data_IF_101090554583
#
_entry.id   IF_101090554583
#
_cell.length_a   1.000
_cell.length_b   1.000
_cell.length_c   1.000
_cell.angle_alpha   90.00
_cell.angle_beta   90.00
_cell.angle_gamma   90.00
#
_symmetry.space_group_name_H-M   'P 1'
#
loop_
_entity.id
_entity.type
_entity.pdbx_description
1 polymer ?
#
# COMPACT_ATOMS: atom_id res chain seq x y z
N UNK A 1 13.90 -4.48 12.98
CA UNK A 1 12.52 -4.65 12.57
C UNK A 1 12.33 -6.29 11.46
N UNK A 2 11.45 -6.60 11.92
CA UNK A 2 11.37 -7.80 11.08
C UNK A 2 10.89 -7.55 9.30
N UNK A 3 9.53 -6.60 9.63
CA UNK A 3 9.40 -6.32 7.82
C UNK A 3 8.35 -5.25 8.09
N UNK A 4 7.73 -4.65 7.31
CA UNK A 4 6.98 -3.45 7.14
C UNK A 4 5.85 -3.81 6.22
N UNK A 5 4.62 -3.55 6.99
CA UNK A 5 3.08 -3.55 6.39
C UNK A 5 2.18 -2.07 5.46
N UNK A 6 2.43 -2.21 4.54
CA UNK A 6 1.84 -1.22 3.84
C UNK A 6 0.34 -1.21 4.18
N UNK A 7 -0.26 0.22 4.84
CA UNK A 7 -1.49 -0.15 5.10
C UNK A 7 -2.84 0.71 4.32
N UNK A 8 -3.69 0.22 4.08
CA UNK A 8 -4.71 0.94 3.53
C UNK A 8 -6.18 0.88 4.57
N UNK A 9 -7.15 1.52 4.41
CA UNK A 9 -8.04 2.48 5.57
C UNK A 9 -9.27 1.96 4.86
N UNK A 10 -10.21 2.17 3.54
CA UNK A 10 -11.30 2.50 3.29
C UNK A 10 -12.30 1.05 4.12
N UNK A 11 -11.47 0.23 3.88
CA UNK A 11 -12.81 -0.94 4.87
C UNK A 11 -12.26 -1.18 6.37
N UNK A 12 -11.23 -0.86 7.13
CA UNK A 12 -10.69 -0.80 8.13
C UNK A 12 -9.34 -1.41 7.93
N UNK A 13 -8.82 -1.74 9.22
CA UNK A 13 -7.37 -2.86 9.53
C UNK A 13 -7.68 -4.00 9.80
N UNK A 14 -6.32 -4.21 9.32
CA UNK A 14 -6.31 -5.97 10.40
C UNK A 14 -7.63 -7.19 10.25
N UNK A 15 -8.76 -6.47 9.45
CA UNK A 15 -9.95 -7.29 9.16
C UNK A 15 -11.14 -6.39 10.28
N UNK A 16 -10.52 -5.54 10.73
CA UNK A 16 -11.50 -5.08 11.64
C UNK A 16 -12.16 -3.70 10.87
N UNK A 17 -13.23 -3.52 10.55
CA UNK A 17 -14.12 -2.05 9.98
C UNK A 17 -14.02 -1.12 11.26
N UNK A 18 -12.73 -0.58 10.95
CA UNK A 18 -12.54 1.24 11.59
C UNK A 18 -12.28 2.09 10.67
N UNK A 19 -12.66 2.55 9.97
CA UNK A 19 -13.14 3.57 8.87
C UNK A 19 -14.11 4.37 9.37
N UNK A 20 -13.90 5.89 9.20
CA UNK A 20 -14.98 6.47 10.03
C UNK A 20 -16.23 6.26 9.66
N UNK A 21 -16.52 6.05 8.42
CA UNK A 21 -17.70 5.63 7.64
C UNK A 21 -18.90 4.61 8.58
N UNK A 22 -18.23 4.09 8.54
CA UNK A 22 -19.32 2.60 9.75
C UNK A 22 -19.46 3.00 10.70
N UNK A 23 -18.81 4.32 12.02
CA UNK A 23 -19.41 4.84 12.50
C UNK A 23 -20.15 5.94 12.03
N UNK A 24 -20.03 6.81 11.62
CA UNK A 24 -21.27 7.99 11.04
C UNK A 24 -22.13 7.82 10.35
N UNK A 25 -22.57 6.19 9.69
CA UNK A 25 -22.92 5.94 8.23
C UNK A 25 -23.60 6.92 7.11
N UNK A 26 -21.94 7.44 6.80
CA UNK A 26 -22.41 8.45 5.54
C UNK A 26 -21.24 7.93 4.71
N UNK A 27 -21.36 8.30 3.58
CA UNK A 27 -20.71 8.23 1.96
C UNK A 27 -20.07 6.83 2.24
N UNK A 28 -20.89 5.58 2.72
CA UNK A 28 -21.00 4.09 2.54
C UNK A 28 -20.62 3.57 1.65
N UNK A 29 -20.06 2.83 1.14
CA UNK A 29 -19.51 1.53 -0.16
C UNK A 29 -20.76 0.83 -0.08
N UNK A 30 -20.70 0.06 -1.04
CA UNK A 30 -21.81 -0.88 -0.96
C UNK A 30 -21.65 -2.08 -0.39
N UNK A 31 -20.26 -2.04 0.19
CA UNK A 31 -19.53 -3.19 0.74
C UNK A 31 -19.86 -3.28 2.40
N UNK A 32 -19.77 -1.51 2.70
CA UNK A 32 -19.82 -1.27 4.05
C UNK A 32 -21.32 -1.03 4.41
N UNK A 33 -22.07 -0.61 3.47
CA UNK A 33 -23.16 -1.29 3.74
C UNK A 33 -23.98 -2.23 4.13
N UNK A 34 -24.16 -2.84 3.49
CA UNK A 34 -23.74 -4.59 3.38
C UNK A 34 -23.60 -5.06 4.43
N UNK A 35 -22.36 -4.44 4.75
CA UNK A 35 -21.86 -4.97 6.05
C UNK A 35 -22.77 -4.50 7.16
N UNK A 36 -23.16 -3.02 7.47
CA UNK A 36 -23.66 -2.82 8.58
C UNK A 36 -25.20 -3.54 8.96
N UNK A 37 -25.70 -4.03 7.73
CA UNK A 37 -27.34 -4.36 7.70
C UNK A 37 -26.82 -6.00 8.40
N UNK A 38 -25.94 -6.64 7.39
CA UNK A 38 -25.72 -7.79 8.56
C UNK A 38 -25.80 -7.93 9.78
N UNK A 39 -25.13 -6.70 10.08
CA UNK A 39 -24.22 -6.75 11.90
C UNK A 39 -24.85 -5.78 12.43
N UNK A 40 -26.39 -5.60 13.07
CA UNK A 40 -27.09 -4.72 13.46
C UNK A 40 -26.32 -4.60 14.60
N UNK A 41 -25.15 -5.42 15.74
CA UNK A 41 -24.61 -5.37 16.69
C UNK A 41 -23.58 -4.41 16.46
N UNK A 42 -23.27 -4.18 15.32
CA UNK A 42 -21.66 -3.87 15.18
C UNK A 42 -21.22 -2.59 15.97
N UNK A 43 -20.10 -2.65 16.62
CA UNK A 43 -19.62 -1.49 17.86
C UNK A 43 -18.00 -1.28 16.88
N UNK A 44 -18.42 0.27 16.21
CA UNK A 44 -17.33 0.97 15.66
C UNK A 44 -15.71 1.02 16.76
N UNK A 45 -16.21 1.41 18.06
CA UNK A 45 -15.44 1.63 19.10
C UNK A 45 -14.28 0.67 19.59
N UNK A 46 -15.40 -0.77 19.57
CA UNK A 46 -14.91 -1.61 19.89
C UNK A 46 -13.77 -2.18 18.57
N UNK A 47 -14.07 -2.44 17.85
CA UNK A 47 -13.50 -2.52 16.19
C UNK A 47 -12.15 -2.12 16.03
N UNK A 48 -12.00 -0.57 16.67
CA UNK A 48 -10.62 0.14 16.53
C UNK A 48 -10.03 -0.36 17.87
N UNK A 49 -10.82 -0.46 18.67
CA UNK A 49 -10.07 -0.76 20.45
C UNK A 49 -9.12 -2.32 19.81
N UNK A 50 -10.09 -3.18 18.94
CA UNK A 50 -9.80 -4.55 18.75
C UNK A 50 -7.89 -4.47 17.96
N UNK A 51 -8.29 -4.23 16.73
CA UNK A 51 -7.60 -3.02 15.72
C UNK A 51 -6.11 -2.80 16.62
N UNK A 52 -6.27 -2.12 17.49
CA UNK A 52 -5.04 -1.02 18.10
C UNK A 52 -4.39 -2.42 18.62
N UNK A 53 -4.97 -3.58 19.56
CA UNK A 53 -4.35 -4.31 20.46
C UNK A 53 -2.94 -5.04 19.49
N UNK A 54 -3.98 -5.11 17.80
CA UNK A 54 -3.20 -5.89 16.73
C UNK A 54 -1.54 -5.14 16.77
N UNK A 55 -1.94 -3.42 16.40
CA UNK A 55 -1.09 -3.06 16.32
C UNK A 55 0.02 -2.64 16.75
N UNK A 56 -0.02 -2.68 18.09
CA UNK A 56 0.89 -2.94 19.40
C UNK A 56 1.22 -4.13 19.63
N UNK A 57 0.71 -5.50 19.14
CA UNK A 57 1.24 -6.58 19.41
C UNK A 57 2.72 -6.68 18.25
N UNK A 58 2.12 -6.04 16.72
CA UNK A 58 2.75 -5.75 16.07
C UNK A 58 4.36 -5.10 16.25
N UNK A 59 4.38 -4.10 16.38
CA UNK A 59 4.87 -3.23 16.90
C UNK A 59 6.12 -3.99 18.22
N UNK A 60 5.52 -4.21 18.82
CA UNK A 60 6.00 -4.96 20.01
C UNK A 60 7.05 -5.99 19.53
N UNK A 61 6.50 -6.88 18.61
CA UNK A 61 6.86 -7.96 17.91
C UNK A 61 8.60 -7.57 16.53
N UNK A 62 8.51 -6.33 16.84
CA UNK A 62 9.05 -5.35 15.36
C UNK A 62 9.02 -4.79 14.24
N UNK A 63 7.54 -5.35 14.03
CA UNK A 63 7.04 -4.62 12.76
C UNK A 63 6.98 -3.15 12.61
N UNK A 64 6.92 -2.33 11.13
CA UNK A 64 6.74 -1.23 10.98
C UNK A 64 5.60 -1.36 10.18
N UNK A 65 5.19 -0.24 10.04
CA UNK A 65 3.55 0.26 9.05
C UNK A 65 4.48 1.64 8.00
N UNK A 66 3.41 1.45 6.72
CA UNK A 66 3.96 2.32 5.87
C UNK A 66 2.58 3.01 5.57
N UNK A 67 2.08 3.89 5.07
CA UNK A 67 0.68 4.58 4.24
C UNK A 67 1.01 3.67 3.12
N UNK A 68 -0.31 3.38 2.77
CA UNK A 68 -0.51 2.66 1.37
C UNK A 68 -1.98 3.15 0.50
N UNK A 69 -1.87 4.85 1.39
CA UNK A 69 -3.12 5.66 0.49
C UNK A 69 -4.21 5.23 1.79
N UNK A 70 -4.94 5.66 2.32
CA UNK A 70 -6.75 5.18 2.35
C UNK A 70 -7.34 4.35 1.40
N UNK A 71 -7.64 5.03 0.66
CA UNK A 71 -8.72 4.09 -0.40
C UNK A 71 -7.36 3.08 -1.45
N UNK A 72 -6.50 2.43 -1.64
CA UNK A 72 -5.66 1.93 -2.07
C UNK A 72 -5.63 2.87 -3.97
N UNK A 73 -5.44 3.85 -3.55
CA UNK A 73 -5.35 5.23 -4.55
C UNK A 73 -3.89 5.39 -5.25
N UNK A 74 -4.31 4.85 -6.79
CA UNK A 74 -3.12 5.06 -7.42
C UNK A 74 -2.95 6.93 -7.44
N UNK A 75 -1.53 7.08 -7.25
CA UNK A 75 -1.09 8.48 -7.57
C UNK A 75 -0.70 9.32 -8.98
N UNK A 76 -1.15 8.46 -10.05
CA UNK A 76 -1.30 8.10 -11.36
C UNK A 76 -1.74 9.71 -11.77
N UNK A 77 -1.63 10.30 -12.24
CA UNK A 77 -2.61 11.21 -12.76
C UNK A 77 -3.49 11.75 -11.85
N UNK A 78 -3.25 11.91 -10.35
CA UNK A 78 -4.26 12.52 -9.42
C UNK A 78 -3.56 13.79 -8.91
N UNK A 79 -4.94 14.74 -8.75
CA UNK A 79 -4.49 16.02 -8.30
C UNK A 79 -3.60 16.09 -6.98
N UNK A 80 -3.05 17.43 -6.35
CA UNK A 80 -2.89 17.47 -4.76
C UNK A 80 -4.20 17.35 -4.08
N UNK A 81 -5.05 17.75 -4.28
CA UNK A 81 -6.21 17.82 -3.45
C UNK A 81 -6.64 16.70 -3.24
N UNK A 82 -6.85 15.73 -4.25
CA UNK A 82 -7.61 14.09 -3.99
C UNK A 82 -7.15 13.63 -3.44
N UNK A 83 -5.53 13.57 -3.93
CA UNK A 83 -4.46 13.20 -2.84
C UNK A 83 -4.07 13.20 -1.34
N UNK A 84 -4.40 15.09 -0.81
CA UNK A 84 -4.49 15.39 0.68
C UNK A 84 -6.28 14.74 1.21
N UNK A 85 -7.31 14.25 0.29
CA UNK A 85 -8.37 13.92 0.86
C UNK A 85 -8.17 12.62 1.16
N UNK A 86 -7.25 11.78 0.52
CA UNK A 86 -7.24 10.81 0.49
C UNK A 86 -6.08 10.28 1.94
N UNK A 87 -5.18 11.17 1.66
CA UNK A 87 -4.02 11.35 3.47
C UNK A 87 -4.64 11.76 3.73
N UNK A 88 -5.80 12.62 4.56
CA UNK A 88 -6.12 12.80 5.51
C UNK A 88 -7.20 11.94 6.10
N UNK A 89 -7.79 11.23 5.23
CA UNK A 89 -8.80 9.91 5.93
C UNK A 89 -7.91 8.95 6.55
N UNK A 90 -6.51 8.95 5.77
CA UNK A 90 -5.81 8.02 6.12
C UNK A 90 -5.22 8.47 7.50
N UNK A 91 -4.86 9.46 7.69
CA UNK A 91 -4.07 10.23 9.48
C UNK A 91 -5.31 10.30 10.21
N UNK A 92 -6.64 10.36 9.77
CA UNK A 92 -7.87 10.44 10.93
C UNK A 92 -8.26 9.20 10.98
N UNK A 93 -7.96 7.60 10.48
CA UNK A 93 -7.99 6.56 10.44
C UNK A 93 -7.28 5.50 10.84
N UNK A 94 -5.97 4.74 9.88
CA UNK A 94 -5.41 4.04 9.98
C UNK A 94 -3.97 4.73 10.75
N UNK A 95 -3.84 6.03 10.63
CA UNK A 95 -2.70 6.57 11.70
C UNK A 95 -3.03 6.52 13.22
N UNK A 96 -4.60 6.36 13.64
CA UNK A 96 -4.58 6.43 14.73
C UNK A 96 -4.26 5.40 15.44
N UNK A 97 -4.38 3.66 14.68
CA UNK A 97 -4.35 2.74 14.99
C UNK A 97 -3.02 2.55 15.06
N UNK A 98 -2.29 2.60 13.79
CA UNK A 98 -0.38 1.67 13.14
C UNK A 98 0.12 3.16 14.03
N UNK A 99 -0.08 4.27 14.07
CA UNK A 99 0.80 5.36 14.21
C UNK A 99 1.05 5.64 13.27
N UNK A 100 2.13 7.28 13.38
CA UNK A 100 2.13 8.28 12.67
C UNK A 100 3.62 6.96 11.39
N UNK A 101 3.89 7.51 10.55
CA UNK A 101 4.61 6.67 9.77
C UNK A 101 5.60 7.78 8.59
N UNK A 102 6.80 7.28 8.32
CA UNK A 102 7.43 8.54 7.60
C UNK A 102 7.33 7.83 6.04
N UNK A 103 7.20 6.97 5.64
CA UNK A 103 7.16 5.59 4.68
C UNK A 103 5.65 5.41 3.69
N UNK A 104 5.70 6.26 2.66
CA UNK A 104 4.83 5.96 1.80
C UNK A 104 4.98 5.00 0.74
N UNK A 105 4.52 3.70 0.70
CA UNK A 105 4.49 2.95 -0.81
C UNK A 105 3.12 3.24 -1.38
N UNK A 106 3.33 3.25 -2.56
CA UNK A 106 2.51 3.80 -3.33
C UNK A 106 1.43 2.36 -4.30
N UNK A 107 0.34 2.93 -3.65
CA UNK A 107 -0.68 1.61 -4.10
C UNK A 107 -0.79 1.53 -5.77
N UNK A 108 -0.94 0.49 -6.43
CA UNK A 108 -0.06 -0.09 -7.95
C UNK A 108 0.90 0.09 -8.02
N UNK A 109 1.50 -0.17 -7.52
CA UNK A 109 3.21 0.24 -7.79
C UNK A 109 3.57 1.66 -8.36
N UNK A 110 2.32 2.91 -8.77
CA UNK A 110 2.78 3.78 -8.83
C UNK A 110 3.82 4.65 -8.53
N UNK A 111 4.52 5.60 -9.11
CA UNK A 111 5.49 6.62 -9.10
C UNK A 111 4.93 8.03 -8.88
N UNK A 112 5.05 8.74 -7.81
CA UNK A 112 4.29 10.05 -8.13
C UNK A 112 5.69 11.00 -8.71
N UNK A 113 6.87 10.13 -9.33
CA UNK A 113 7.92 11.02 -10.15
C UNK A 113 8.80 10.54 -11.16
N UNK A 114 9.16 10.73 -12.22
CA UNK A 114 10.16 10.53 -13.54
C UNK A 114 11.25 9.41 -12.77
N UNK A 115 12.41 9.12 -14.04
CA UNK A 115 13.07 8.13 -13.35
C UNK A 115 14.46 8.93 -12.73
N UNK A 116 14.13 10.42 -12.65
CA UNK A 116 14.86 11.45 -11.73
C UNK A 116 14.11 11.89 -10.39
N UNK A 117 15.43 12.45 -10.03
CA UNK A 117 15.41 13.16 -8.77
C UNK A 117 13.89 13.40 -8.64
N UNK A 118 13.30 13.55 -7.06
CA UNK A 118 12.33 13.78 -6.90
C UNK A 118 12.94 15.65 -6.35
N UNK A 119 11.85 16.85 -6.96
CA UNK A 119 12.07 18.27 -6.90
C UNK A 119 10.78 18.86 -6.27
N UNK A 120 10.91 19.49 -4.88
CA UNK A 120 9.30 20.18 -4.28
C UNK A 120 9.33 21.25 -5.45
N UNK A 121 9.85 21.62 -6.27
CA UNK A 121 9.56 22.78 -7.08
C UNK A 121 9.20 22.82 -8.21
N UNK A 122 9.10 21.41 -8.74
CA UNK A 122 8.59 20.81 -10.03
C UNK A 122 7.69 19.58 -10.24
N UNK A 123 7.59 19.03 -8.65
CA UNK A 123 6.62 18.32 -8.50
C UNK A 123 5.77 18.36 -7.22
N UNK A 124 4.76 19.25 -7.63
CA UNK A 124 3.58 19.33 -6.62
C UNK A 124 3.16 17.90 -5.46
N UNK A 125 3.08 16.60 -5.74
CA UNK A 125 2.64 15.50 -5.37
C UNK A 125 3.68 15.37 -4.35
N UNK A 126 4.84 15.42 -4.67
CA UNK A 126 6.37 15.08 -4.20
C UNK A 126 6.05 16.17 -3.01
N UNK A 127 6.07 17.73 -3.32
CA UNK A 127 5.79 18.55 -2.31
C UNK A 127 5.22 18.67 -1.05
N UNK A 128 3.38 17.97 -1.45
CA UNK A 128 2.50 17.36 -0.80
C UNK A 128 3.11 16.40 0.32
N UNK A 129 2.88 15.78 -0.39
CA UNK A 129 3.99 14.30 0.85
C UNK A 129 5.00 14.54 1.51
N UNK A 130 5.82 15.33 0.96
CA UNK A 130 7.29 15.64 1.97
C UNK A 130 6.57 16.48 2.81
N UNK A 131 6.04 17.64 3.06
CA UNK A 131 5.02 18.35 3.80
C UNK A 131 4.36 17.68 4.87
N UNK A 132 3.51 16.46 4.72
CA UNK A 132 3.10 15.35 5.68
C UNK A 132 4.05 15.33 6.38
N UNK A 133 5.76 14.80 6.10
CA UNK A 133 6.49 13.70 7.13
C UNK A 133 7.08 12.56 6.27
N UNK A 134 6.78 12.65 5.03
CA UNK A 134 7.13 11.63 4.42
C UNK A 134 8.59 11.44 3.69
N UNK A 135 9.49 11.03 4.39
CA UNK A 135 10.89 10.52 3.89
C UNK A 135 11.33 8.84 2.92
N UNK A 136 10.56 8.23 3.00
CA UNK A 136 10.54 6.98 2.62
C UNK A 136 9.58 7.01 1.34
N UNK A 137 9.87 6.61 0.36
CA UNK A 137 9.06 6.32 -1.04
C UNK A 137 9.34 5.45 -1.70
N UNK A 138 8.24 4.41 -1.88
CA UNK A 138 8.55 3.12 -2.57
C UNK A 138 7.63 3.00 -3.75
N UNK A 139 7.65 2.62 -5.18
CA UNK A 139 6.89 1.88 -5.87
C UNK A 139 7.13 0.27 -6.33
N UNK A 140 6.49 -0.32 -7.30
CA UNK A 140 7.21 -1.35 -8.09
C UNK A 140 7.81 -1.21 -9.29
N UNK A 141 9.02 -1.62 -9.11
CA UNK A 141 9.80 -1.39 -10.69
C UNK A 141 10.79 -2.87 -10.64
N UNK A 142 10.62 -4.16 -11.44
CA UNK A 142 10.83 -4.80 -11.82
C UNK A 142 11.60 -5.15 -12.81
N UNK A 143 12.17 -4.08 -13.41
CA UNK A 143 13.08 -3.59 -14.37
C UNK A 143 14.44 -3.84 -14.35
N UNK A 144 14.80 -3.89 -13.13
CA UNK A 144 16.34 -4.14 -12.78
C UNK A 144 15.97 -5.23 -11.34
N UNK A 145 17.07 -5.76 -10.89
CA UNK A 145 16.77 -6.54 -9.48
C UNK A 145 17.49 -5.79 -8.16
N UNK A 146 17.50 -4.12 -8.15
CA UNK A 146 17.13 -3.20 -7.01
C UNK A 146 17.69 -2.11 -8.14
N UNK A 147 16.94 -1.15 -7.51
CA UNK A 147 17.69 0.42 -7.36
C UNK A 147 16.87 1.23 -6.42
N UNK A 148 17.63 2.31 -6.22
CA UNK A 148 17.57 3.11 -5.29
C UNK A 148 17.94 4.61 -5.15
N UNK A 149 17.27 5.48 -4.60
CA UNK A 149 17.55 6.73 -4.62
C UNK A 149 18.10 7.39 -3.57
N UNK A 150 19.16 7.32 -2.69
CA UNK A 150 19.57 8.00 -1.54
C UNK A 150 19.75 9.61 -1.34
N UNK A 151 19.22 10.59 -1.24
CA UNK A 151 19.13 11.87 -1.54
C UNK A 151 19.52 12.42 0.44
N UNK A 152 19.67 13.32 0.75
CA UNK A 152 19.66 14.28 1.86
C UNK A 152 18.96 14.19 2.72
N UNK A 153 17.75 14.30 1.82
CA UNK A 153 16.07 14.69 3.01
C UNK A 153 15.39 13.38 2.19
N UNK A 154 15.44 12.64 1.47
CA UNK A 154 14.71 11.53 0.99
C UNK A 154 15.27 10.23 0.40
N UNK A 155 14.95 9.31 0.47
CA UNK A 155 15.04 7.81 -0.01
C UNK A 155 14.04 7.43 -1.03
N UNK A 156 13.95 7.00 -1.88
CA UNK A 156 13.37 6.42 -2.88
C UNK A 156 13.57 4.84 -3.22
N UNK A 157 13.01 3.78 -3.74
CA UNK A 157 13.12 2.89 -3.83
C UNK A 157 12.40 1.99 -4.91
N UNK A 158 12.68 1.42 -5.60
CA UNK A 158 12.00 0.34 -6.66
C UNK A 158 11.79 -1.06 -6.09
N UNK A 159 10.73 -1.99 -5.70
CA UNK A 159 10.86 -2.85 -5.23
C UNK A 159 10.28 -4.00 -6.25
N UNK A 160 10.32 -5.08 -5.67
CA UNK A 160 9.95 -6.48 -6.36
C UNK A 160 8.80 -6.57 -6.24
N UNK A 161 7.50 -6.41 -6.82
CA UNK A 161 6.68 -7.53 -5.86
C UNK A 161 6.39 -9.42 -6.29
N UNK A 162 6.86 -10.03 -5.46
CA UNK A 162 7.04 -11.64 -5.15
C UNK A 162 5.24 -11.70 -5.64
N UNK A 163 4.73 -11.94 -6.25
CA UNK A 163 3.44 -12.51 -6.45
C UNK A 163 3.17 -13.30 -7.84
N UNK A 164 2.11 -14.21 -7.98
CA UNK A 164 2.14 -14.90 -8.75
C UNK A 164 2.03 -14.17 -10.24
N UNK A 165 2.15 -13.18 -10.94
CA UNK A 165 1.63 -12.29 -11.90
C UNK A 165 3.48 -12.09 -12.25
N UNK A 166 4.00 -11.35 -11.47
CA UNK A 166 5.57 -11.38 -11.70
C UNK A 166 6.36 -12.59 -12.03
N UNK A 167 5.88 -13.98 -11.09
CA UNK A 167 6.43 -15.23 -11.61
C UNK A 167 5.82 -15.45 -12.18
N UNK A 168 4.72 -15.67 -13.08
CA UNK A 168 3.90 -15.60 -13.91
C UNK A 168 5.13 -14.87 -15.58
N UNK A 169 5.57 -13.56 -15.20
CA UNK A 169 6.32 -12.72 -15.92
C UNK A 169 7.69 -13.04 -16.18
N UNK A 170 8.18 -13.89 -15.22
CA UNK A 170 9.46 -14.38 -15.56
C UNK A 170 9.28 -15.68 -16.11
N UNK A 171 8.76 -16.57 -15.94
CA UNK A 171 8.17 -17.73 -16.08
C UNK A 171 7.72 -17.72 -17.88
N UNK A 172 6.89 -17.13 -18.38
CA UNK A 172 6.15 -16.94 -20.02
C UNK A 172 7.32 -15.79 -20.95
N UNK A 173 8.62 -15.40 -20.61
CA UNK A 173 9.61 -14.72 -21.15
C UNK A 173 8.55 -13.10 -21.16
N UNK A 174 7.50 -12.75 -20.34
CA UNK A 174 7.38 -11.53 -21.06
C UNK A 174 7.61 -10.24 -20.08
N UNK A 175 8.87 -10.36 -18.85
CA UNK A 175 9.49 -9.95 -18.21
C UNK A 175 10.79 -9.72 -19.32
N UNK A 176 11.47 -8.62 -19.35
CA UNK A 176 13.03 -8.13 -19.78
C UNK A 176 14.05 -9.05 -19.14
N UNK A 177 13.62 -9.27 -17.71
CA UNK A 177 15.09 -9.44 -16.76
C UNK A 177 14.00 -10.76 -15.81
N UNK A 178 14.30 -11.62 -15.65
CA UNK A 178 13.95 -12.66 -14.79
C UNK A 178 14.85 -12.14 -13.54
N UNK A 179 14.10 -10.94 -12.79
CA UNK A 179 14.48 -10.68 -11.55
C UNK A 179 14.36 -11.44 -10.12
N UNK A 180 13.97 -12.80 -10.50
CA UNK A 180 13.98 -13.81 -9.48
C UNK A 180 15.51 -14.47 -9.04
N UNK A 181 15.99 -14.75 -10.45
CA UNK A 181 17.03 -15.81 -10.83
C UNK A 181 18.03 -15.90 -9.42
N UNK A 182 18.42 -14.97 -8.57
CA UNK A 182 19.13 -14.67 -7.59
C UNK A 182 18.95 -15.15 -6.05
N UNK A 183 17.51 -15.16 -6.11
CA UNK A 183 16.78 -15.25 -4.99
C UNK A 183 15.87 -16.62 -4.79
N UNK A 184 14.94 -17.21 -5.49
CA UNK A 184 14.30 -18.51 -6.13
C UNK A 184 14.12 -19.06 -7.12
N UNK A 185 14.49 -20.67 -7.12
CA UNK A 185 14.14 -20.76 -8.75
C UNK A 185 12.62 -21.39 -8.45
N UNK A 186 11.89 -19.96 -9.49
CA UNK A 186 10.37 -19.90 -9.84
C UNK A 186 9.53 -20.98 -10.32
N UNK A 187 10.41 -21.89 -11.25
CA UNK A 187 9.66 -23.19 -11.33
C UNK A 187 9.41 -24.35 -10.06
N UNK A 188 9.97 -24.07 -9.33
CA UNK A 188 9.95 -24.93 -7.84
C UNK A 188 8.61 -24.13 -7.04
N UNK A 189 8.30 -22.95 -7.07
CA UNK A 189 7.25 -21.84 -6.31
C UNK A 189 5.91 -21.97 -6.67
N UNK A 190 6.14 -21.61 -8.24
CA UNK A 190 4.81 -21.34 -9.46
C UNK A 190 3.53 -21.98 -8.49
N UNK A 191 2.51 -22.13 -8.89
CA UNK A 191 1.31 -23.05 -8.61
C UNK A 191 1.14 -23.03 -9.49
N UNK A 192 0.84 -24.70 -10.85
CA UNK A 192 0.81 -25.32 -11.75
C UNK A 192 -0.99 -24.93 -12.38
N UNK A 193 -1.45 -25.30 -10.95
CA UNK A 193 -2.98 -24.80 -11.11
C UNK A 193 -3.89 -23.32 -11.17
N UNK A 194 -3.22 -22.43 -11.12
CA UNK A 194 -3.40 -20.88 -11.21
C UNK A 194 -4.02 -20.76 -12.63
N UNK A 195 -4.36 -20.16 -12.92
CA UNK A 195 -5.25 -19.92 -14.04
C UNK A 195 -4.33 -19.30 -15.28
N UNK A 196 -3.98 -19.67 -16.24
CA UNK A 196 -2.87 -18.55 -17.22
C UNK A 196 -3.32 -18.26 -18.69
N UNK A 197 -3.12 -17.08 -18.78
CA UNK A 197 -2.07 -16.05 -18.73
C UNK A 197 -2.48 -15.33 -17.57
N UNK A 198 -1.42 -15.43 -16.66
CA UNK A 198 -2.01 -14.51 -15.17
C UNK A 198 -1.73 -12.87 -15.37
N UNK A 199 -3.48 -12.61 -14.97
CA UNK A 199 -3.80 -11.02 -15.05
C UNK A 199 -3.79 -10.43 -13.67
N UNK A 200 -3.04 -8.94 -13.69
CA UNK A 200 -3.04 -8.17 -12.81
C UNK A 200 -4.70 -7.50 -12.29
N UNK A 201 -5.93 -8.22 -13.06
CA UNK A 201 -7.34 -7.94 -12.47
C UNK A 201 -8.03 -9.18 -11.87
N UNK A 202 -7.22 -10.26 -12.08
CA UNK A 202 -8.24 -10.58 -11.01
C UNK A 202 -9.27 -11.60 -12.44
N UNK A 203 -9.25 -10.87 -13.59
CA UNK A 203 -9.97 -11.99 -14.43
C UNK A 203 -8.60 -12.85 -15.51
N UNK A 204 -8.73 -14.10 -15.23
CA UNK A 204 -9.12 -15.33 -16.18
C UNK A 204 -9.61 -15.26 -17.54
#
# INVERSE_FOLDING_TARGET
>A
ARGMAAMTGYNGVFGYRTDVAYKTHENLGQDQAAYLEAHPDFDWDREVAEATKIAEACKAEGWEFACHTWGHLSVTNKSVDTLSTDQEKWQNTVANITGKTDTIIFAHGADIGTWRDYDASTNDQYAYFKSMGYNFYANVDASAEYWIQIRSDYVRQGRIDCDGLQMWRSLSGQASKNVFENFFDVTSVFDSRRPTPVSATGKA
#
